data_IF_164385601660
#
_entry.id   IF_164385601660
#
_cell.length_a   1.000
_cell.length_b   1.000
_cell.length_c   1.000
_cell.angle_alpha   90.00
_cell.angle_beta   90.00
_cell.angle_gamma   90.00
#
_symmetry.space_group_name_H-M   'P 1'
#
loop_
_entity.id
_entity.type
_entity.pdbx_description
1 polymer ?
#
# COMPACT_ATOMS: atom_id res chain seq x y z
N UNK A 1 24.01 -2.03 -14.77
CA UNK A 1 24.45 -3.46 -16.01
C UNK A 1 26.07 -3.49 -15.85
N UNK A 2 26.51 -4.19 -16.55
CA UNK A 2 28.41 -4.40 -16.24
C UNK A 2 28.44 -5.00 -17.55
N UNK A 3 29.17 -4.26 -18.82
CA UNK A 3 29.65 -4.81 -19.98
C UNK A 3 30.77 -5.28 -19.69
N UNK A 4 31.20 -6.76 -20.53
CA UNK A 4 32.36 -7.36 -20.31
C UNK A 4 32.58 -7.92 -21.40
N UNK A 5 33.57 -8.33 -22.04
CA UNK A 5 34.25 -8.72 -23.64
C UNK A 5 33.87 -10.34 -23.22
N UNK A 6 33.54 -10.51 -24.80
CA UNK A 6 32.80 -12.02 -25.49
C UNK A 6 33.47 -13.67 -24.04
N UNK A 7 34.41 -13.57 -24.62
CA UNK A 7 35.70 -14.25 -23.34
C UNK A 7 35.68 -14.04 -21.92
N UNK A 8 35.03 -12.92 -21.45
CA UNK A 8 35.05 -12.76 -20.53
C UNK A 8 33.69 -13.48 -19.77
N UNK A 9 32.84 -12.86 -20.60
CA UNK A 9 30.85 -13.63 -20.51
C UNK A 9 31.40 -15.29 -20.75
N UNK A 10 32.04 -15.62 -21.64
CA UNK A 10 32.12 -17.11 -21.70
C UNK A 10 32.84 -17.53 -20.37
N UNK A 11 34.26 -17.22 -19.99
CA UNK A 11 34.31 -17.40 -18.70
C UNK A 11 33.59 -17.24 -17.65
N UNK A 12 32.62 -16.35 -17.15
CA UNK A 12 31.95 -16.30 -16.31
C UNK A 12 30.21 -17.20 -16.27
N UNK A 13 30.19 -17.32 -17.34
CA UNK A 13 29.02 -18.79 -17.71
C UNK A 13 29.41 -19.58 -17.01
N UNK A 14 30.86 -20.57 -17.48
CA UNK A 14 31.42 -21.95 -17.17
C UNK A 14 32.30 -21.76 -15.60
N UNK A 15 31.82 -20.39 -14.58
CA UNK A 15 32.50 -20.66 -13.52
C UNK A 15 31.23 -20.25 -12.80
N UNK A 16 29.78 -20.79 -13.35
CA UNK A 16 28.65 -20.08 -12.69
C UNK A 16 28.54 -18.85 -12.11
N UNK A 17 29.11 -17.89 -12.14
CA UNK A 17 29.07 -16.58 -12.10
C UNK A 17 27.72 -15.84 -12.70
N UNK A 18 27.50 -16.15 -13.58
CA UNK A 18 26.63 -15.60 -14.16
C UNK A 18 24.90 -17.08 -13.82
N UNK A 19 24.10 -15.98 -12.93
CA UNK A 19 23.15 -17.14 -12.40
C UNK A 19 21.94 -17.28 -13.49
N UNK A 20 22.28 -16.10 -14.57
CA UNK A 20 21.08 -16.41 -15.88
C UNK A 20 21.82 -15.90 -16.76
N UNK A 21 21.57 -15.95 -17.74
CA UNK A 21 22.73 -15.91 -19.20
C UNK A 21 21.91 -16.26 -20.50
N UNK A 22 21.75 -15.40 -21.98
CA UNK A 22 20.91 -14.90 -22.73
C UNK A 22 22.25 -14.67 -23.70
N UNK A 23 22.39 -15.43 -24.99
CA UNK A 23 22.68 -15.03 -26.28
C UNK A 23 22.27 -13.71 -26.86
N UNK A 24 21.99 -13.18 -27.20
CA UNK A 24 21.41 -11.41 -27.70
C UNK A 24 22.06 -11.06 -29.11
N UNK A 25 21.56 -10.94 -30.04
CA UNK A 25 22.39 -10.16 -30.58
C UNK A 25 24.04 -10.52 -30.90
N UNK A 26 24.84 -11.49 -30.71
CA UNK A 26 25.86 -12.10 -30.30
C UNK A 26 26.51 -12.00 -29.26
N UNK A 27 25.77 -10.70 -28.21
CA UNK A 27 26.42 -10.56 -26.95
C UNK A 27 25.46 -11.25 -25.59
N UNK A 28 26.38 -11.73 -24.63
CA UNK A 28 26.11 -12.41 -23.45
C UNK A 28 25.33 -11.56 -22.54
N UNK A 29 23.90 -11.64 -22.18
CA UNK A 29 23.61 -11.00 -21.12
C UNK A 29 23.19 -11.76 -19.92
N UNK A 30 23.07 -11.09 -18.57
CA UNK A 30 23.17 -12.44 -17.79
C UNK A 30 23.12 -11.66 -16.42
N UNK A 31 22.80 -12.11 -15.23
CA UNK A 31 22.45 -11.76 -13.99
C UNK A 31 23.55 -12.40 -12.97
N UNK A 32 24.10 -11.52 -12.48
CA UNK A 32 25.56 -11.94 -11.53
C UNK A 32 25.12 -12.71 -9.94
N UNK A 33 25.46 -13.98 -10.08
CA UNK A 33 25.35 -14.96 -8.83
C UNK A 33 24.98 -13.96 -7.44
N UNK A 34 26.66 -13.50 -7.34
CA UNK A 34 26.85 -12.69 -6.12
C UNK A 34 26.07 -11.79 -5.56
N UNK A 35 25.38 -10.89 -5.95
CA UNK A 35 24.65 -9.73 -5.65
C UNK A 35 23.47 -10.33 -5.25
N UNK A 36 22.65 -11.92 -5.83
CA UNK A 36 21.64 -11.96 -5.82
C UNK A 36 21.78 -13.00 -4.50
N UNK A 37 22.94 -13.37 -4.41
CA UNK A 37 23.39 -14.50 -3.30
C UNK A 37 23.38 -13.53 -2.12
N UNK A 38 24.13 -12.41 -1.97
CA UNK A 38 24.52 -11.64 -1.44
C UNK A 38 22.96 -10.79 -0.46
N UNK A 39 21.84 -10.52 -1.28
CA UNK A 39 20.70 -10.17 -0.98
C UNK A 39 19.82 -11.64 -0.21
N UNK A 40 19.70 -12.92 -0.63
CA UNK A 40 18.82 -13.75 -0.07
C UNK A 40 19.43 -13.97 1.05
N UNK A 41 20.94 -13.95 1.56
CA UNK A 41 21.55 -14.17 2.50
C UNK A 41 21.07 -13.36 3.66
N UNK A 42 20.77 -12.11 2.90
CA UNK A 42 20.36 -11.01 3.78
C UNK A 42 18.46 -11.32 4.22
N UNK A 43 17.91 -12.15 4.07
CA UNK A 43 16.68 -12.38 4.26
C UNK A 43 15.77 -11.67 3.19
N UNK A 44 16.16 -11.15 2.43
CA UNK A 44 15.87 -10.44 1.38
C UNK A 44 14.70 -11.03 -0.05
N UNK A 45 13.83 -10.75 -0.14
CA UNK A 45 12.98 -11.41 -1.29
C UNK A 45 13.72 -10.45 -2.88
N UNK A 46 14.09 -11.41 -3.17
CA UNK A 46 14.38 -10.80 -4.76
C UNK A 46 13.62 -11.34 -5.99
N UNK A 47 12.75 -10.34 -6.79
CA UNK A 47 12.09 -10.32 -7.92
C UNK A 47 12.59 -10.54 -9.43
N UNK A 48 13.23 -11.90 -9.68
CA UNK A 48 13.71 -11.66 -10.85
C UNK A 48 12.45 -11.78 -12.13
N UNK A 49 12.99 -10.81 -13.54
CA UNK A 49 12.20 -10.74 -14.92
C UNK A 49 12.79 -12.11 -15.23
N UNK A 50 12.23 -12.71 -15.85
CA UNK A 50 12.36 -13.71 -16.82
C UNK A 50 11.69 -13.94 -18.50
N UNK A 51 12.75 -13.93 -19.16
CA UNK A 51 12.05 -13.59 -20.48
C UNK A 51 11.78 -14.89 -20.97
N UNK A 52 12.58 -16.02 -20.26
CA UNK A 52 12.60 -17.93 -21.15
C UNK A 52 12.38 -18.38 -19.87
N UNK A 53 11.66 -19.70 -20.46
CA UNK A 53 11.79 -20.66 -19.81
C UNK A 53 12.62 -21.50 -18.99
N UNK A 54 13.91 -21.28 -20.20
CA UNK A 54 15.34 -22.08 -19.75
C UNK A 54 15.68 -21.42 -19.24
N UNK A 55 15.72 -20.05 -18.43
CA UNK A 55 16.04 -18.99 -16.94
C UNK A 55 15.76 -19.85 -16.11
N UNK A 56 14.42 -20.00 -15.97
CA UNK A 56 13.31 -20.30 -14.75
C UNK A 56 14.36 -21.76 -14.30
N UNK A 57 15.23 -22.97 -15.36
CA UNK A 57 15.50 -23.81 -15.47
C UNK A 57 17.17 -23.79 -14.40
N UNK A 58 17.33 -22.59 -15.22
CA UNK A 58 18.88 -22.18 -14.66
C UNK A 58 18.94 -21.95 -13.20
N UNK A 59 17.89 -21.45 -12.61
CA UNK A 59 17.71 -20.76 -11.23
C UNK A 59 17.57 -22.08 -10.45
N UNK A 60 17.04 -23.00 -10.90
CA UNK A 60 16.46 -24.13 -10.01
C UNK A 60 17.84 -24.77 -9.89
N UNK A 61 18.33 -25.19 -11.11
CA UNK A 61 19.82 -25.60 -10.98
C UNK A 61 21.07 -25.12 -10.20
N UNK A 62 21.10 -23.47 -10.44
CA UNK A 62 21.80 -23.24 -9.65
C UNK A 62 21.60 -22.81 -8.34
N UNK A 63 20.61 -23.95 -7.84
CA UNK A 63 20.27 -24.24 -6.06
C UNK A 63 19.27 -23.45 -5.71
N UNK A 64 18.63 -22.36 -6.19
CA UNK A 64 17.62 -21.40 -5.70
C UNK A 64 16.37 -22.05 -5.47
N UNK A 65 15.82 -22.33 -4.59
CA UNK A 65 14.47 -22.35 -3.97
C UNK A 65 13.81 -21.32 -4.35
N UNK A 66 13.42 -20.66 -5.47
CA UNK A 66 12.56 -19.28 -6.35
C UNK A 66 11.42 -20.16 -6.62
N UNK A 67 10.48 -19.45 -6.36
CA UNK A 67 9.29 -19.66 -6.61
C UNK A 67 8.77 -18.96 -8.09
N UNK A 68 8.75 -19.30 -9.26
CA UNK A 68 8.46 -18.81 -10.33
C UNK A 68 7.05 -18.84 -10.80
N UNK A 69 6.97 -17.91 -11.16
CA UNK A 69 5.22 -17.11 -11.63
C UNK A 69 5.21 -17.04 -13.25
N UNK A 70 4.22 -17.67 -14.12
CA UNK A 70 3.74 -17.97 -15.31
C UNK A 70 3.10 -16.52 -15.62
N UNK A 71 3.43 -15.48 -16.56
CA UNK A 71 2.58 -14.49 -16.53
C UNK A 71 1.88 -14.60 -18.08
N UNK A 72 0.78 -14.93 -18.07
CA UNK A 72 0.11 -15.06 -18.80
C UNK A 72 -0.64 -14.14 -20.10
N UNK A 73 -0.78 -13.89 -21.19
CA UNK A 73 -1.56 -12.79 -22.21
C UNK A 73 -2.84 -13.45 -21.90
N UNK A 74 -3.98 -12.63 -22.04
CA UNK A 74 -5.29 -12.93 -21.84
C UNK A 74 -5.80 -13.81 -23.00
N UNK A 75 -4.85 -13.75 -24.27
CA UNK A 75 -5.21 -14.73 -25.81
C UNK A 75 -3.74 -14.41 -26.33
N UNK A 76 -3.20 -14.83 -27.77
CA UNK A 76 -2.45 -14.97 -28.48
C UNK A 76 -2.84 -13.78 -29.27
N UNK A 77 -4.16 -13.60 -29.73
CA UNK A 77 -4.33 -11.83 -30.15
C UNK A 77 -4.40 -10.61 -29.49
N UNK A 78 -4.72 -10.94 -28.50
CA UNK A 78 -4.10 -9.76 -27.87
C UNK A 78 -2.51 -9.14 -27.40
N UNK A 79 -2.08 -10.74 -27.21
CA UNK A 79 -0.31 -10.45 -27.36
C UNK A 79 0.06 -10.09 -28.83
N UNK A 80 -0.29 -10.51 -29.78
CA UNK A 80 -0.11 -10.36 -31.32
C UNK A 80 -0.16 -8.80 -31.61
N UNK A 81 -1.93 -8.45 -31.61
CA UNK A 81 -1.99 -7.02 -31.74
C UNK A 81 -0.94 -5.80 -30.20
N UNK A 82 -0.75 -6.24 -29.62
CA UNK A 82 0.63 -5.24 -28.58
C UNK A 82 1.48 -5.32 -29.39
N UNK A 83 2.35 -6.35 -29.49
CA UNK A 83 4.05 -6.06 -29.74
C UNK A 83 3.37 -6.33 -31.09
N UNK A 84 2.86 -6.09 -32.24
CA UNK A 84 2.89 -5.71 -33.63
C UNK A 84 2.70 -3.62 -33.08
N UNK A 85 1.35 -3.66 -32.40
CA UNK A 85 1.64 -1.79 -31.82
C UNK A 85 2.94 -1.33 -31.87
N UNK A 86 3.40 -2.03 -30.62
CA UNK A 86 5.27 -1.53 -29.50
C UNK A 86 5.87 -1.10 -30.87
N UNK A 87 5.98 -2.41 -31.48
CA UNK A 87 7.12 -2.48 -32.51
C UNK A 87 6.53 -1.44 -34.10
N UNK A 88 5.37 -1.16 -34.28
CA UNK A 88 5.72 -0.19 -35.15
C UNK A 88 5.43 1.54 -34.76
N UNK A 89 5.44 1.47 -33.23
CA UNK A 89 5.29 3.25 -32.61
C UNK A 89 6.90 2.65 -32.31
N UNK A 90 7.88 1.96 -32.13
CA UNK A 90 9.25 2.17 -31.72
C UNK A 90 10.48 0.99 -32.89
N UNK A 91 10.13 1.02 -34.46
CA UNK A 91 10.50 0.49 -35.23
C UNK A 91 12.15 0.04 -34.67
N UNK A 92 13.16 -1.11 -35.05
CA UNK A 92 14.22 -1.63 -34.72
C UNK A 92 15.21 -0.56 -36.01
N UNK A 93 15.82 -0.06 -35.50
CA UNK A 93 16.89 1.00 -36.35
C UNK A 93 17.54 0.08 -37.77
N UNK A 94 16.91 0.54 -38.97
CA UNK A 94 17.57 -0.19 -39.86
C UNK A 94 16.54 -1.66 -40.54
N UNK A 95 15.71 -1.73 -39.86
CA UNK A 95 14.53 -2.98 -40.23
C UNK A 95 13.00 -2.91 -40.85
N UNK A 96 12.54 -2.91 -41.61
CA UNK A 96 11.20 -2.88 -42.41
C UNK A 96 10.24 -2.99 -40.83
N UNK A 97 9.68 -1.71 -40.83
CA UNK A 97 8.83 -1.78 -39.15
C UNK A 97 7.59 -3.05 -39.59
N UNK A 98 7.54 -3.67 -40.69
CA UNK A 98 6.31 -4.39 -41.03
C UNK A 98 6.88 -5.90 -40.46
N UNK A 99 8.65 -6.13 -41.43
CA UNK A 99 8.85 -7.24 -41.04
C UNK A 99 9.63 -7.69 -39.99
N UNK A 100 9.84 -6.53 -39.09
CA UNK A 100 10.04 -6.67 -37.50
C UNK A 100 9.10 -7.02 -36.88
N UNK A 101 8.11 -6.72 -37.15
CA UNK A 101 6.88 -7.04 -36.17
C UNK A 101 6.51 -8.52 -36.22
N UNK A 102 6.51 -9.17 -37.66
CA UNK A 102 6.85 -10.58 -37.72
C UNK A 102 7.53 -10.76 -37.07
N UNK A 103 9.03 -10.60 -37.08
CA UNK A 103 10.55 -11.33 -37.01
C UNK A 103 9.93 -11.25 -35.05
N UNK A 104 9.63 -10.28 -34.54
CA UNK A 104 8.96 -10.43 -32.91
C UNK A 104 7.99 -11.37 -32.75
N UNK A 105 7.15 -11.50 -33.72
CA UNK A 105 5.81 -12.15 -33.18
C UNK A 105 6.13 -13.57 -33.42
N UNK A 106 6.88 -14.34 -34.35
CA UNK A 106 7.34 -15.43 -34.46
C UNK A 106 8.15 -16.07 -33.61
N UNK A 107 9.16 -14.67 -32.74
CA UNK A 107 9.85 -15.20 -31.37
C UNK A 107 8.84 -15.67 -30.14
N UNK A 108 7.80 -14.24 -30.12
CA UNK A 108 7.22 -14.13 -29.11
C UNK A 108 6.11 -15.86 -29.07
N UNK A 109 5.73 -15.94 -30.40
CA UNK A 109 4.74 -17.12 -30.23
C UNK A 109 5.51 -18.58 -29.87
N UNK A 110 6.60 -18.81 -30.87
CA UNK A 110 7.59 -19.86 -29.94
C UNK A 110 7.85 -20.05 -28.74
N UNK A 111 7.95 -19.06 -27.74
CA UNK A 111 8.00 -18.77 -26.62
C UNK A 111 6.86 -19.25 -25.57
N UNK A 112 5.79 -18.52 -26.22
CA UNK A 112 4.61 -18.85 -25.62
C UNK A 112 4.02 -20.46 -25.71
N UNK A 113 4.27 -21.03 -26.64
CA UNK A 113 4.81 -22.65 -26.98
C UNK A 113 5.37 -23.23 -26.42
N UNK A 114 6.27 -22.95 -25.51
CA UNK A 114 7.73 -23.54 -24.91
C UNK A 114 7.23 -23.28 -23.15
N UNK A 115 6.46 -21.95 -23.22
CA UNK A 115 5.94 -21.66 -21.82
C UNK A 115 5.01 -22.73 -22.13
N UNK A 116 3.70 -22.84 -22.82
CA UNK A 116 2.71 -23.80 -22.22
C UNK A 116 2.70 -25.14 -22.34
N UNK A 117 4.11 -25.79 -22.76
CA UNK A 117 4.54 -26.56 -22.70
C UNK A 117 5.37 -27.46 -21.18
N UNK A 118 5.74 -26.01 -20.88
CA UNK A 118 6.35 -26.10 -19.56
C UNK A 118 5.43 -26.54 -18.58
N UNK A 119 4.52 -25.85 -18.31
CA UNK A 119 3.77 -25.32 -17.91
C UNK A 119 2.81 -26.49 -17.29
N UNK A 120 2.62 -27.28 -18.73
CA UNK A 120 1.66 -28.65 -18.03
C UNK A 120 3.08 -29.62 -17.86
N UNK A 121 4.07 -29.36 -17.70
CA UNK A 121 5.12 -30.39 -17.60
C UNK A 121 5.27 -29.79 -15.81
N UNK A 122 4.50 -28.69 -15.34
CA UNK A 122 5.00 -28.30 -14.28
C UNK A 122 6.27 -27.87 -13.78
N UNK A 123 6.32 -26.89 -14.22
CA UNK A 123 7.47 -25.95 -14.41
C UNK A 123 7.32 -24.84 -13.62
N UNK A 124 6.30 -24.37 -13.50
CA UNK A 124 6.05 -22.90 -13.12
C UNK A 124 4.83 -23.26 -11.53
N UNK A 125 5.13 -22.79 -10.29
CA UNK A 125 4.41 -23.07 -9.52
C UNK A 125 3.07 -22.14 -9.05
N UNK A 126 2.81 -20.97 -9.85
CA UNK A 126 1.88 -20.90 -10.52
C UNK A 126 1.13 -19.97 -11.78
N UNK A 127 0.26 -19.55 -12.01
CA UNK A 127 0.06 -18.47 -13.33
C UNK A 127 -0.52 -17.62 -13.30
N UNK A 128 -0.64 -16.62 -13.42
CA UNK A 128 -1.59 -15.40 -13.74
C UNK A 128 -1.86 -14.80 -15.16
N UNK A 129 -2.89 -14.82 -15.70
CA UNK A 129 -3.22 -13.95 -16.54
C UNK A 129 -3.04 -12.55 -16.54
N UNK A 130 -2.42 -11.69 -17.09
CA UNK A 130 -2.00 -10.61 -17.29
C UNK A 130 -2.73 -9.67 -18.40
N UNK A 131 -3.99 -9.03 -18.13
CA UNK A 131 -4.34 -8.25 -19.40
C UNK A 131 -4.19 -6.60 -18.86
N UNK A 132 -3.47 -6.28 -20.16
CA UNK A 132 -2.76 -4.57 -20.04
C UNK A 132 -4.04 -3.77 -19.95
N UNK A 133 -5.11 -3.71 -20.44
CA UNK A 133 -6.50 -3.18 -20.46
C UNK A 133 -7.35 -3.36 -18.65
N UNK A 134 -6.54 -4.43 -17.73
CA UNK A 134 -6.96 -4.24 -16.49
C UNK A 134 -5.82 -4.33 -15.65
N UNK A 135 -5.12 -3.98 -15.16
CA UNK A 135 -3.71 -3.97 -14.96
C UNK A 135 -4.24 -4.07 -13.15
N UNK A 136 -4.56 -3.46 -12.70
CA UNK A 136 -4.81 -4.17 -11.14
C UNK A 136 -5.64 -5.27 -11.26
N UNK A 137 -6.55 -5.53 -11.82
CA UNK A 137 -7.05 -7.27 -11.94
C UNK A 137 -5.76 -8.27 -11.89
N UNK A 138 -4.45 -7.89 -12.60
CA UNK A 138 -3.42 -8.74 -13.00
C UNK A 138 -2.40 -8.47 -11.49
N UNK A 139 -2.11 -7.33 -10.68
CA UNK A 139 -1.64 -7.05 -9.71
C UNK A 139 -2.49 -8.03 -8.81
N UNK A 140 -3.74 -8.16 -8.28
CA UNK A 140 -4.84 -9.04 -7.91
C UNK A 140 -4.31 -10.10 -7.44
N UNK A 141 -4.55 -11.08 -9.07
CA UNK A 141 -4.07 -11.98 -9.08
C UNK A 141 -2.43 -12.43 -8.87
N UNK A 142 -1.73 -12.18 -9.26
CA UNK A 142 -0.12 -11.72 -8.46
C UNK A 142 -0.28 -11.96 -7.43
N UNK A 143 -0.73 -10.94 -6.49
CA UNK A 143 -0.30 -11.28 -4.97
C UNK A 143 -1.14 -12.76 -4.55
N UNK A 144 -2.22 -12.65 -4.88
CA UNK A 144 -3.12 -13.93 -4.24
C UNK A 144 -2.15 -15.07 -5.02
N UNK A 145 -1.16 -15.14 -5.59
CA UNK A 145 -0.28 -15.83 -6.67
C UNK A 145 0.91 -16.11 -5.49
N UNK A 146 1.65 -15.00 -5.10
CA UNK A 146 2.72 -14.81 -4.02
C UNK A 146 2.19 -15.26 -2.65
N UNK A 147 1.13 -14.51 -2.31
CA UNK A 147 0.95 -14.84 -0.74
C UNK A 147 0.96 -16.36 -0.24
N UNK A 148 0.57 -17.76 -1.60
CA UNK A 148 0.74 -18.80 -1.42
C UNK A 148 2.08 -19.41 -0.86
N UNK A 149 3.01 -18.63 -1.40
CA UNK A 149 3.90 -18.73 -1.12
C UNK A 149 5.28 -18.00 0.04
N UNK A 150 4.96 -16.56 0.15
CA UNK A 150 5.42 -15.46 0.93
C UNK A 150 4.53 -14.49 1.35
N UNK A 151 3.62 -15.41 2.48
CA UNK A 151 2.18 -14.74 3.01
C UNK A 151 2.91 -13.31 4.61
N UNK A 152 4.26 -13.56 4.34
CA UNK A 152 5.02 -12.44 5.29
C UNK A 152 5.10 -11.39 4.67
N UNK A 153 5.49 -11.14 3.34
CA UNK A 153 5.58 -10.46 2.24
C UNK A 153 4.64 -9.96 1.51
N UNK A 154 3.01 -10.35 1.14
CA UNK A 154 2.00 -10.48 0.48
C UNK A 154 0.99 -10.63 2.06
N UNK A 155 0.58 -9.60 2.85
CA UNK A 155 -0.62 -9.93 3.83
C UNK A 155 -1.96 -10.22 3.17
N UNK A 156 -2.69 -11.04 4.31
CA UNK A 156 -3.97 -11.68 3.90
C UNK A 156 -5.25 -10.10 3.17
N UNK A 157 -4.58 -9.51 3.99
CA UNK A 157 -5.35 -8.13 3.57
C UNK A 157 -5.27 -7.17 1.87
N UNK A 158 -4.38 -8.60 1.01
CA UNK A 158 -4.19 -8.18 -0.02
C UNK A 158 -4.70 -9.35 -0.92
N UNK A 159 -5.46 -10.00 -0.33
CA UNK A 159 -5.95 -11.06 -1.10
C UNK A 159 -7.30 -11.76 -1.23
N UNK A 160 -8.13 -11.72 -1.99
CA UNK A 160 -9.23 -11.19 -2.04
C UNK A 160 -10.17 -11.89 -2.87
N UNK A 161 -10.43 -13.53 -3.75
CA UNK A 161 -11.40 -13.65 -4.22
C UNK A 161 -11.33 -13.91 -5.95
N UNK A 162 -10.15 -14.65 -5.92
CA UNK A 162 -9.49 -15.43 -7.30
C UNK A 162 -9.63 -14.53 -8.49
N UNK A 163 -8.84 -13.51 -7.85
CA UNK A 163 -8.09 -12.55 -9.34
C UNK A 163 -9.15 -11.61 -9.95
N UNK A 164 -10.09 -10.71 -9.16
CA UNK A 164 -10.98 -10.01 -9.29
C UNK A 164 -10.15 -9.12 -8.41
N UNK A 165 -9.58 -7.17 -8.69
CA UNK A 165 -9.28 -6.58 -7.89
C UNK A 165 -10.02 -5.96 -6.54
N UNK A 166 -9.87 -5.51 -5.68
CA UNK A 166 -10.64 -5.61 -4.54
C UNK A 166 -11.53 -4.23 -4.71
N UNK A 167 -11.85 -3.55 -5.95
CA UNK A 167 -12.80 -2.81 -6.07
C UNK A 167 -14.22 -3.89 -6.81
N UNK A 168 -13.78 -4.91 -7.09
CA UNK A 168 -15.52 -5.66 -7.70
C UNK A 168 -15.96 -6.30 -6.74
N UNK A 169 -17.39 -5.66 -7.15
CA UNK A 169 -18.38 -5.82 -6.04
C UNK A 169 -18.80 -7.19 -6.29
N UNK A 170 -18.39 -7.79 -6.89
CA UNK A 170 -18.85 -9.66 -7.03
C UNK A 170 -18.13 -10.22 -6.07
N UNK A 171 -16.96 -9.61 -5.36
CA UNK A 171 -15.81 -10.22 -4.34
C UNK A 171 -16.66 -10.03 -3.07
N UNK A 172 -17.48 -9.20 -3.25
CA UNK A 172 -17.93 -8.55 -1.24
C UNK A 172 -19.17 -9.49 -1.49
N UNK A 173 -19.52 -10.46 -2.21
CA UNK A 173 -20.39 -11.57 -1.36
C UNK A 173 -19.92 -12.72 -0.83
N UNK A 174 -18.35 -12.80 -1.11
CA UNK A 174 -17.42 -13.39 0.43
C UNK A 174 -17.08 -12.44 0.59
N UNK A 175 -16.63 -11.91 2.47
CA UNK A 175 -15.58 -12.37 3.24
C UNK A 175 -15.38 -11.19 4.08
N UNK A 176 -15.18 -10.15 4.02
CA UNK A 176 -15.19 -8.80 5.09
C UNK A 176 -15.41 -7.23 4.45
N UNK A 177 -16.23 -6.69 5.07
CA UNK A 177 -16.17 -5.60 4.50
C UNK A 177 -14.92 -4.50 4.31
N UNK A 178 -14.76 -3.49 3.46
CA UNK A 178 -13.52 -2.90 3.55
C UNK A 178 -13.53 -2.11 4.73
N UNK A 179 -12.27 -2.62 5.21
CA UNK A 179 -11.43 -1.46 6.34
C UNK A 179 -11.33 -0.15 6.63
N UNK A 180 -12.10 1.13 7.47
CA UNK A 180 -12.44 1.92 7.56
C UNK A 180 -11.87 2.34 9.07
N UNK A 181 -10.60 2.86 8.65
CA UNK A 181 -9.40 3.48 9.99
C UNK A 181 -9.54 5.06 10.02
N UNK A 182 -10.03 5.68 11.32
CA UNK A 182 -9.37 6.97 11.74
C UNK A 182 -8.35 6.69 13.01
N UNK A 183 -7.57 8.19 12.17
CA UNK A 183 -6.22 7.97 13.41
C UNK A 183 -6.75 9.36 13.90
N UNK A 184 -6.61 9.97 14.93
CA UNK A 184 -6.54 11.12 15.50
C UNK A 184 -5.69 11.20 16.55
N UNK A 185 -5.25 12.51 17.16
CA UNK A 185 -4.49 12.97 17.94
C UNK A 185 -3.90 14.26 18.47
N UNK A 186 -3.48 14.45 19.38
CA UNK A 186 -2.78 15.89 18.97
C UNK A 186 -1.64 16.39 18.27
N UNK A 187 -1.13 17.39 18.18
CA UNK A 187 0.16 18.13 17.29
C UNK A 187 1.33 17.19 17.72
N UNK A 188 2.22 16.80 16.99
CA UNK A 188 3.31 16.19 17.42
C UNK A 188 3.15 14.54 17.83
N UNK A 189 1.76 14.21 17.92
CA UNK A 189 1.74 12.91 18.25
C UNK A 189 2.43 11.51 17.41
N UNK A 190 2.60 12.09 16.36
CA UNK A 190 3.42 11.15 14.71
C UNK A 190 2.24 10.53 14.12
N UNK A 191 1.04 10.88 14.65
CA UNK A 191 -0.37 10.42 14.01
C UNK A 191 0.24 9.69 12.18
N UNK A 192 0.47 11.16 11.68
CA UNK A 192 0.63 11.43 10.18
C UNK A 192 1.50 9.72 9.86
N UNK A 193 2.56 9.69 10.50
CA UNK A 193 3.57 8.54 9.98
C UNK A 193 2.69 7.15 10.76
N UNK A 194 1.96 7.33 11.50
CA UNK A 194 0.85 5.69 11.50
C UNK A 194 -0.01 5.27 10.64
N UNK A 195 -0.53 6.49 10.22
CA UNK A 195 -1.18 6.42 8.87
C UNK A 195 -0.54 6.18 7.59
N UNK A 196 0.65 6.72 7.34
CA UNK A 196 1.64 5.84 6.63
C UNK A 196 1.84 4.24 6.58
N UNK A 197 2.16 4.19 7.59
CA UNK A 197 2.46 3.02 8.09
C UNK A 197 1.57 1.80 8.30
N UNK A 198 -0.03 2.62 8.58
CA UNK A 198 -0.80 1.47 8.46
C UNK A 198 -1.23 1.40 6.91
N UNK A 199 -1.38 2.38 6.02
CA UNK A 199 -2.10 2.58 4.76
C UNK A 199 -0.68 1.76 3.96
N UNK A 200 0.55 1.50 3.98
CA UNK A 200 1.58 0.75 3.50
C UNK A 200 0.94 -1.23 3.91
N UNK A 201 0.49 -1.10 5.22
CA UNK A 201 0.60 -2.47 5.75
C UNK A 201 -0.39 -3.15 4.98
N UNK A 202 -1.53 -2.64 5.20
CA UNK A 202 -2.89 -2.82 4.98
C UNK A 202 -3.22 -2.57 3.24
N UNK A 203 -2.29 -1.96 2.36
CA UNK A 203 -2.72 -1.50 0.77
C UNK A 203 -3.99 -0.44 0.94
N UNK A 204 -4.08 0.71 1.97
CA UNK A 204 -5.10 1.31 2.12
C UNK A 204 -4.55 2.68 1.44
N UNK A 205 -5.69 3.45 1.28
CA UNK A 205 -5.35 5.37 0.39
C UNK A 205 -5.28 5.42 2.35
N UNK A 206 -4.36 6.23 2.18
CA UNK A 206 -4.22 7.79 3.39
C UNK A 206 -4.67 8.85 3.10
N UNK A 207 -5.70 9.22 3.27
CA UNK A 207 -6.73 10.51 2.94
C UNK A 207 -6.83 11.42 4.49
N UNK A 208 -5.42 12.67 4.05
CA UNK A 208 -5.38 13.64 5.13
C UNK A 208 -5.70 14.84 4.48
N UNK A 209 -7.13 15.28 5.67
CA UNK A 209 -7.86 16.58 5.36
C UNK A 209 -7.42 17.72 5.29
N UNK A 210 -6.15 18.10 5.90
CA UNK A 210 -5.69 18.81 5.67
C UNK A 210 -4.48 18.96 3.96
N UNK A 211 -4.35 17.98 4.18
CA UNK A 211 -3.66 17.80 2.79
C UNK A 211 -3.83 17.86 1.57
N UNK A 212 -5.29 17.59 1.33
CA UNK A 212 -6.61 17.33 0.54
C UNK A 212 -6.89 19.28 0.39
N UNK A 213 -7.20 20.07 1.47
CA UNK A 213 -7.75 21.48 1.61
C UNK A 213 -6.20 22.29 0.74
N UNK A 214 -5.20 21.67 1.08
CA UNK A 214 -3.91 22.59 0.78
C UNK A 214 -3.61 22.24 -0.68
N UNK A 215 -3.77 20.98 -1.38
CA UNK A 215 -3.97 20.70 -2.53
C UNK A 215 -4.93 21.48 -3.34
N UNK A 216 -6.05 21.28 -3.08
CA UNK A 216 -7.34 22.66 -3.62
C UNK A 216 -6.70 24.13 -3.83
N UNK A 217 -6.06 24.99 -2.70
CA UNK A 217 -5.27 25.59 -2.76
C UNK A 217 -4.36 26.13 -3.47
N UNK A 218 -3.36 24.83 -3.84
CA UNK A 218 -2.18 25.47 -4.86
C UNK A 218 -2.62 24.64 -6.26
N UNK A 219 -3.76 24.35 -6.61
CA UNK A 219 -4.12 23.89 -7.96
C UNK A 219 -5.44 24.69 -8.37
N UNK A 220 -5.64 25.90 -7.42
CA UNK A 220 -6.69 27.37 -7.43
C UNK A 220 -7.52 26.58 -7.87
N UNK A 221 -8.55 25.92 -7.39
CA UNK A 221 -10.20 25.33 -7.66
C UNK A 221 -10.41 26.11 -6.97
N UNK A 222 -12.11 26.10 -7.65
CA UNK A 222 -13.27 27.20 -6.90
C UNK A 222 -13.36 27.33 -5.37
N UNK A 223 -12.91 25.84 -4.51
CA UNK A 223 -12.83 25.81 -3.48
C UNK A 223 -12.07 26.03 -2.71
N UNK A 224 -10.70 25.70 -3.23
CA UNK A 224 -9.56 26.25 -2.55
C UNK A 224 -8.94 27.65 -2.42
N UNK A 225 -9.84 28.30 -3.48
CA UNK A 225 -9.74 30.17 -3.36
C UNK A 225 -10.88 30.51 -2.27
N UNK A 226 -11.70 29.99 -2.30
CA UNK A 226 -12.53 30.37 -1.11
C UNK A 226 -11.84 29.81 -0.17
N UNK A 227 -11.55 28.92 0.38
CA UNK A 227 -11.07 28.33 1.69
C UNK A 227 -9.90 29.05 1.73
N UNK A 228 -8.93 29.13 1.15
CA UNK A 228 -7.49 30.59 1.25
C UNK A 228 -8.01 31.65 1.72
N UNK A 229 -9.51 31.91 1.95
CA UNK A 229 -9.84 33.00 2.32
C UNK A 229 -9.71 33.26 4.12
N UNK A 230 -9.88 32.12 4.54
CA UNK A 230 -10.29 31.75 5.66
C UNK A 230 -8.78 31.23 6.44
N UNK A 231 -7.61 30.53 5.43
CA UNK A 231 -6.56 30.50 5.64
C UNK A 231 -5.64 31.64 5.97
N UNK A 232 -5.94 32.27 5.45
CA UNK A 232 -5.12 33.59 5.21
C UNK A 232 -5.80 34.84 6.10
N UNK A 233 -6.76 34.63 6.84
CA UNK A 233 -6.94 35.24 7.19
C UNK A 233 -7.33 35.12 8.95
N UNK A 234 -6.34 34.35 9.92
CA UNK A 234 -6.24 33.61 11.06
C UNK A 234 -7.40 33.31 11.54
N UNK A 235 -8.79 33.17 10.51
CA UNK A 235 -10.50 32.46 10.84
C UNK A 235 -9.90 31.10 10.38
N UNK A 236 -10.69 30.44 11.00
CA UNK A 236 -10.91 28.74 11.43
C UNK A 236 -11.64 28.52 10.19
N UNK A 237 -11.02 27.62 9.37
CA UNK A 237 -11.70 27.04 7.83
C UNK A 237 -13.33 26.40 8.27
N UNK A 238 -14.28 26.95 7.95
CA UNK A 238 -15.31 25.96 7.73
C UNK A 238 -15.83 24.71 7.62
N UNK A 239 -16.10 24.22 8.42
CA UNK A 239 -16.64 22.38 8.61
C UNK A 239 -16.48 21.87 6.81
N UNK A 240 -17.90 22.92 6.30
CA UNK A 240 -17.73 22.54 4.96
C UNK A 240 -17.43 21.90 3.95
N UNK A 241 -15.65 22.62 4.26
CA UNK A 241 -15.00 22.75 2.92
C UNK A 241 -14.21 20.97 3.20
N UNK A 242 -14.10 20.69 4.12
CA UNK A 242 -12.99 19.69 4.40
C UNK A 242 -14.12 18.14 4.70
N UNK A 243 -15.67 18.66 4.69
CA UNK A 243 -16.97 17.84 4.66
C UNK A 243 -16.68 17.64 3.10
N UNK A 244 -17.07 18.86 2.21
CA UNK A 244 -16.72 18.09 0.83
C UNK A 244 -15.67 17.46 0.04
N UNK A 245 -14.49 18.04 0.46
CA UNK A 245 -13.45 17.14 0.19
C UNK A 245 -13.41 15.96 0.63
N UNK A 246 -13.40 15.63 2.30
CA UNK A 246 -13.18 14.25 2.73
C UNK A 246 -14.37 12.85 2.20
N UNK A 247 -15.89 14.06 1.91
CA UNK A 247 -16.69 13.32 1.16
C UNK A 247 -16.18 12.76 -0.35
N UNK A 248 -16.06 13.73 -1.26
CA UNK A 248 -15.23 13.36 -2.44
C UNK A 248 -14.29 12.43 -2.60
N UNK A 249 -13.12 12.54 -1.85
CA UNK A 249 -12.14 11.41 -1.62
C UNK A 249 -12.03 9.85 -1.38
N UNK A 250 -13.48 9.86 0.00
CA UNK A 250 -13.70 8.63 0.21
C UNK A 250 -14.89 7.88 -0.45
N UNK A 251 -15.26 8.96 -1.19
CA UNK A 251 -16.22 8.02 -2.35
C UNK A 251 -15.63 7.77 -3.91
N UNK A 252 -14.39 7.49 -3.92
CA UNK A 252 -13.36 7.43 -4.77
C UNK A 252 -13.31 5.65 -4.94
N UNK A 253 -13.37 5.69 -6.23
CA UNK A 253 -13.05 3.78 -6.31
C UNK A 253 -12.55 3.46 -5.32
N UNK A 254 -11.19 3.79 -5.52
CA UNK A 254 -9.92 3.07 -4.48
C UNK A 254 -10.28 2.78 -2.95
N UNK A 255 -10.90 4.09 -2.54
CA UNK A 255 -11.31 3.95 -1.22
C UNK A 255 -12.89 3.35 -1.01
N UNK A 256 -13.66 3.30 -1.78
CA UNK A 256 -14.92 3.02 -1.53
C UNK A 256 -14.58 1.31 -1.59
N UNK A 257 -13.23 0.79 -2.37
CA UNK A 257 -12.80 -0.67 -3.06
C UNK A 257 -12.54 -1.13 -1.13
N UNK A 258 -11.58 -0.86 -1.46
CA UNK A 258 -10.15 -1.13 -0.30
C UNK A 258 -10.39 -0.90 1.12
N UNK A 259 -11.24 0.44 1.32
CA UNK A 259 -11.34 1.09 2.94
C UNK A 259 -10.41 2.18 2.52
N UNK A 260 -10.13 2.69 3.25
CA UNK A 260 -9.08 4.00 3.99
C UNK A 260 -8.64 4.20 5.21
N UNK A 261 -7.68 4.76 5.14
CA UNK A 261 -6.84 5.64 6.63
C UNK A 261 -7.45 7.01 6.50
N UNK A 262 -8.01 7.73 7.47
CA UNK A 262 -8.23 8.94 7.50
C UNK A 262 -7.31 9.53 8.37
N UNK A 263 -6.39 10.82 8.50
CA UNK A 263 -5.80 10.98 9.06
C UNK A 263 -6.43 12.24 9.87
N UNK A 264 -6.50 12.32 10.99
CA UNK A 264 -6.58 13.73 11.35
C UNK A 264 -8.25 14.20 11.26
N UNK A 265 -9.25 13.38 11.05
CA UNK A 265 -10.37 13.68 10.69
C UNK A 265 -11.22 12.84 11.55
N UNK A 266 -12.29 13.11 12.18
CA UNK A 266 -12.99 14.32 12.25
C UNK A 266 -12.24 14.97 13.64
N UNK A 267 -12.22 16.17 14.00
CA UNK A 267 -11.85 16.71 15.01
C UNK A 267 -12.87 17.29 16.04
N UNK A 268 -14.14 17.44 15.58
CA UNK A 268 -15.26 17.83 16.64
C UNK A 268 -15.99 16.59 16.28
N UNK A 269 -17.18 16.43 17.75
CA UNK A 269 -18.18 15.89 17.58
C UNK A 269 -19.38 15.97 16.28
N UNK A 270 -19.70 16.85 16.35
CA UNK A 270 -20.42 17.24 14.55
C UNK A 270 -19.94 17.18 13.56
N UNK A 271 -18.42 17.01 14.05
CA UNK A 271 -18.13 16.58 12.53
C UNK A 271 -17.85 14.91 12.04
N UNK A 272 -17.70 14.01 13.32
CA UNK A 272 -17.91 12.65 13.74
C UNK A 272 -19.28 12.01 13.54
N UNK A 273 -20.60 13.18 14.28
CA UNK A 273 -21.87 12.99 13.69
C UNK A 273 -22.12 12.99 12.09
N UNK A 274 -21.44 13.69 11.47
CA UNK A 274 -21.91 14.04 9.91
C UNK A 274 -21.22 12.91 9.09
N UNK A 275 -19.98 11.93 9.73
CA UNK A 275 -19.53 10.69 8.80
C UNK A 275 -20.14 9.77 9.37
N UNK A 276 -21.27 9.64 10.66
CA UNK A 276 -22.03 8.79 10.62
C UNK A 276 -23.37 8.82 9.75
N UNK A 277 -23.61 10.16 9.47
CA UNK A 277 -24.89 10.59 8.93
C UNK A 277 -24.56 10.22 7.49
N UNK A 278 -23.20 10.38 7.01
CA UNK A 278 -22.77 10.67 5.21
C UNK A 278 -22.60 8.57 4.97
N UNK A 279 -22.61 7.64 6.05
CA UNK A 279 -22.07 6.52 5.90
C UNK A 279 -20.68 6.07 5.80
N UNK A 280 -19.83 6.94 5.86
CA UNK A 280 -18.49 6.94 6.42
C UNK A 280 -18.14 7.19 7.66
N UNK A 281 -18.75 5.67 8.55
CA UNK A 281 -18.24 5.98 9.96
C UNK A 281 -17.23 4.60 9.53
N UNK A 282 -15.96 4.99 10.53
CA UNK A 282 -15.00 4.19 10.51
C UNK A 282 -15.30 2.91 11.21
N UNK A 283 -14.58 2.15 11.18
CA UNK A 283 -15.15 0.50 11.74
C UNK A 283 -13.43 0.82 12.80
N UNK A 284 -12.70 1.02 12.81
CA UNK A 284 -11.85 1.46 13.75
C UNK A 284 -11.20 3.10 14.02
N UNK A 285 -10.61 3.55 15.52
CA UNK A 285 -10.48 4.96 15.63
C UNK A 285 -9.25 4.45 16.67
N UNK A 286 -8.63 5.12 16.18
CA UNK A 286 -6.88 4.85 16.60
C UNK A 286 -7.29 6.81 17.76
N UNK A 287 -6.93 6.84 18.93
CA UNK A 287 -6.32 7.82 19.49
C UNK A 287 -5.23 7.65 19.61
N UNK A 288 -4.43 8.58 19.73
CA UNK A 288 -2.68 8.70 20.06
C UNK A 288 -3.00 9.47 21.54
N UNK A 289 -1.98 9.43 22.23
CA UNK A 289 -2.74 10.37 23.49
C UNK A 289 -0.47 10.87 24.03
N UNK A 290 -0.66 11.73 24.14
CA UNK A 290 0.88 12.22 24.72
C UNK A 290 0.51 13.70 25.84
N UNK A 291 1.49 13.49 26.61
CA UNK A 291 1.57 14.94 27.44
C UNK A 291 1.83 16.17 26.68
N UNK A 292 1.42 17.50 27.30
CA UNK A 292 1.70 18.45 26.06
C UNK A 292 3.29 18.50 26.12
N UNK A 293 4.08 18.44 27.55
CA UNK A 293 5.48 18.08 27.57
C UNK A 293 6.14 17.58 26.60
N UNK A 294 5.73 16.52 26.16
CA UNK A 294 6.35 16.08 24.97
C UNK A 294 6.38 16.40 24.15
N UNK A 295 4.78 16.89 23.63
CA UNK A 295 4.14 17.09 22.31
C UNK A 295 5.01 18.47 21.89
N UNK A 296 5.13 19.06 22.77
CA UNK A 296 5.80 20.23 22.63
C UNK A 296 7.20 20.54 22.12
N UNK A 297 8.07 18.94 23.29
CA UNK A 297 9.21 18.70 22.89
C UNK A 297 9.48 18.48 21.16
N UNK A 298 8.89 17.44 20.98
CA UNK A 298 8.67 16.76 19.58
C UNK A 298 8.71 17.91 18.29
N UNK A 299 7.88 18.85 18.69
CA UNK A 299 7.64 19.61 17.70
C UNK A 299 8.33 21.01 17.52
N UNK A 300 8.97 21.52 18.86
CA UNK A 300 10.61 22.34 18.90
C UNK A 300 11.57 21.75 18.23
N UNK A 301 11.64 20.17 18.11
CA UNK A 301 12.51 19.10 17.66
C UNK A 301 12.56 19.14 15.60
N UNK A 302 13.43 19.99 15.18
CA UNK A 302 12.85 19.45 13.70
C UNK A 302 12.94 18.19 12.87
N UNK A 303 11.70 17.43 12.81
CA UNK A 303 11.51 16.23 11.96
C UNK A 303 12.50 16.00 11.12
N UNK A 304 13.12 15.34 11.25
CA UNK A 304 14.61 14.97 10.39
C UNK A 304 13.99 13.76 9.56
N UNK A 305 14.26 13.31 7.76
CA UNK A 305 14.17 12.54 7.56
C UNK A 305 15.80 11.36 8.21
N UNK A 306 15.22 10.59 8.52
CA UNK A 306 16.20 9.74 9.05
C UNK A 306 16.48 9.00 8.52
N UNK A 307 17.84 8.65 7.43
CA UNK A 307 18.19 7.54 6.95
C UNK A 307 17.69 6.15 7.89
N UNK A 308 17.96 5.06 7.15
CA UNK A 308 17.86 3.71 7.81
C UNK A 308 19.09 3.62 8.65
N UNK A 309 20.20 4.61 9.06
CA UNK A 309 21.09 4.56 9.50
C UNK A 309 21.19 5.21 10.72
N UNK A 310 20.05 6.15 10.66
CA UNK A 310 20.08 7.37 11.86
C UNK A 310 20.81 8.57 11.72
N UNK A 311 21.14 8.92 10.98
CA UNK A 311 21.63 9.88 10.51
C UNK A 311 21.01 10.84 9.75
N UNK A 312 20.95 12.15 9.94
CA UNK A 312 20.20 13.37 8.21
C UNK A 312 21.15 13.90 7.70
N UNK A 313 20.92 13.86 6.87
CA UNK A 313 21.43 14.82 5.56
C UNK A 313 21.36 15.45 5.51
N UNK A 314 23.12 15.95 5.71
CA UNK A 314 22.99 17.78 5.78
C UNK A 314 22.88 19.05 4.63
N UNK A 315 21.88 18.62 3.32
CA UNK A 315 21.80 19.21 2.25
C UNK A 315 20.22 18.90 2.85
N UNK A 316 19.67 18.13 3.53
CA UNK A 316 17.85 18.28 3.23
C UNK A 316 17.54 19.29 4.86
N UNK A 317 18.99 19.31 5.59
CA UNK A 317 18.50 20.16 6.78
C UNK A 317 18.24 21.77 6.86
N UNK A 318 19.22 21.50 5.51
CA UNK A 318 19.26 23.07 4.77
C UNK A 318 18.47 23.20 4.49
N UNK A 319 16.87 22.50 3.80
CA UNK A 319 16.19 23.00 3.18
C UNK A 319 14.88 23.20 3.91
N UNK A 320 14.95 23.09 5.56
CA UNK A 320 14.41 22.75 6.41
C UNK A 320 13.29 23.94 6.85
N UNK A 321 11.98 23.94 6.32
CA UNK A 321 11.49 25.46 6.59
C UNK A 321 10.12 25.05 7.82
N UNK A 322 10.51 25.59 8.80
CA UNK A 322 9.72 25.94 10.02
C UNK A 322 7.97 26.46 9.85
N UNK A 323 7.15 25.41 9.81
CA UNK A 323 5.62 25.96 8.99
C UNK A 323 5.19 26.97 10.12
N UNK A 324 4.43 28.35 10.24
CA UNK A 324 3.94 29.24 10.60
C UNK A 324 3.06 28.56 11.66
N UNK A 325 2.38 27.24 11.62
CA UNK A 325 1.53 26.73 12.50
C UNK A 325 2.39 25.69 13.69
N UNK A 326 3.80 25.66 13.74
CA UNK A 326 4.94 24.95 14.71
C UNK A 326 5.56 26.03 15.19
N UNK A 327 5.04 27.51 15.72
CA UNK A 327 5.70 28.42 16.14
C UNK A 327 4.70 28.04 18.20
N UNK A 328 5.56 28.41 19.20
CA UNK A 328 5.12 27.34 20.35
C UNK A 328 3.76 27.94 21.00
N UNK A 329 3.45 29.13 20.72
CA UNK A 329 2.16 29.57 20.99
C UNK A 329 0.89 28.95 19.90
N UNK A 330 1.12 28.79 18.96
CA UNK A 330 0.37 28.37 17.89
C UNK A 330 -0.13 26.36 17.92
N UNK A 331 1.08 25.84 18.68
CA UNK A 331 1.13 24.56 19.16
C UNK A 331 0.17 24.78 20.39
N UNK A 332 0.91 25.63 21.48
CA UNK A 332 0.39 25.74 22.58
C UNK A 332 -1.93 25.56 22.58
N UNK A 333 -1.99 26.76 21.11
CA UNK A 333 -3.17 26.49 21.43
C UNK A 333 -4.04 25.69 20.65
N UNK A 334 -3.35 25.14 19.34
CA UNK A 334 -4.00 23.57 19.10
C UNK A 334 -4.04 22.44 20.05
N UNK A 335 -2.95 22.10 21.58
CA UNK A 335 -3.33 21.27 22.00
C UNK A 335 -4.50 21.77 22.99
N UNK A 336 -4.69 23.06 23.50
CA UNK A 336 -5.88 23.22 24.43
C UNK A 336 -7.02 22.86 23.49
N UNK A 337 -7.28 23.22 21.99
CA UNK A 337 -7.85 22.71 21.59
C UNK A 337 -8.54 21.32 21.17
N UNK A 338 -7.39 20.19 21.23
CA UNK A 338 -7.39 19.26 20.63
C UNK A 338 -8.27 18.69 22.56
N UNK A 339 -8.04 19.31 23.68
CA UNK A 339 -7.97 18.57 25.03
C UNK A 339 -9.72 19.19 25.06
N UNK A 340 -9.93 20.15 24.37
CA UNK A 340 -12.16 20.44 24.56
C UNK A 340 -12.49 19.38 23.77
N UNK A 341 -11.62 19.21 22.63
CA UNK A 341 -12.51 18.36 21.43
C UNK A 341 -12.42 16.65 21.85
N UNK A 342 -11.58 16.40 22.16
CA UNK A 342 -11.18 14.94 22.34
C UNK A 342 -12.38 13.99 23.05
N UNK A 343 -12.94 15.14 24.14
CA UNK A 343 -13.88 14.64 24.75
C UNK A 343 -14.97 14.18 24.16
N UNK A 344 -15.87 15.05 22.97
CA UNK A 344 -16.97 14.39 22.65
C UNK A 344 -16.44 13.47 21.30
N UNK A 345 -15.28 13.62 20.82
CA UNK A 345 -15.08 12.42 19.55
C UNK A 345 -14.94 11.25 20.54
N UNK A 346 -14.46 10.61 21.96
CA UNK A 346 -14.15 9.27 22.88
C UNK A 346 -15.86 9.06 23.00
N UNK A 347 -16.72 10.05 22.98
CA UNK A 347 -17.70 10.10 23.34
C UNK A 347 -18.74 9.14 21.57
N UNK A 348 -17.95 9.78 20.86
CA UNK A 348 -18.76 9.87 19.76
C UNK A 348 -18.70 8.27 19.39
N UNK A 349 -16.85 7.55 19.53
CA UNK A 349 -16.48 6.36 18.89
C UNK A 349 -16.24 5.56 20.03
N UNK A 350 -16.99 6.05 21.18
CA UNK A 350 -16.94 4.87 22.60
C UNK A 350 -16.41 3.00 21.95
N UNK A 351 -17.13 2.49 21.27
CA UNK A 351 -16.97 1.29 20.80
C UNK A 351 -15.76 1.02 19.97
N UNK A 352 -15.42 1.84 19.09
CA UNK A 352 -14.31 1.22 18.35
C UNK A 352 -13.13 2.09 18.07
N UNK A 353 -12.47 2.59 19.72
CA UNK A 353 -11.58 3.29 19.89
C UNK A 353 -10.62 2.42 20.43
N UNK A 354 -9.40 2.30 19.69
CA UNK A 354 -8.06 2.46 20.80
C UNK A 354 -7.49 3.70 21.11
N UNK A 355 -6.88 3.66 22.25
CA UNK A 355 -6.35 4.57 22.78
C UNK A 355 -5.05 4.25 23.19
N UNK A 356 -3.88 4.62 22.76
CA UNK A 356 -2.55 4.14 22.77
C UNK A 356 -1.45 5.33 23.38
N UNK A 357 -0.60 5.58 23.88
CA UNK A 357 0.50 6.14 24.27
C UNK A 357 1.23 6.96 23.71
N UNK A 358 1.15 7.60 22.49
CA UNK A 358 2.56 8.14 21.74
C UNK A 358 4.01 8.11 22.05
N UNK A 359 4.24 7.67 23.09
CA UNK A 359 5.75 7.70 24.12
C UNK A 359 6.42 7.12 24.03
N UNK A 360 6.00 5.60 23.28
CA UNK A 360 6.37 4.47 23.15
C UNK A 360 6.94 4.85 21.37
N UNK A 361 7.97 3.42 21.60
CA UNK A 361 8.57 3.58 20.22
C UNK A 361 7.62 3.73 18.56
N UNK A 362 8.04 4.09 17.66
CA UNK A 362 7.46 3.76 16.52
C UNK A 362 6.58 2.92 16.43
N UNK A 363 7.67 1.80 16.71
CA UNK A 363 7.58 0.25 16.08
C UNK A 363 6.38 -0.44 17.10
N UNK A 364 6.39 0.17 18.36
CA UNK A 364 5.64 -0.54 19.44
C UNK A 364 3.91 -0.14 19.27
N UNK A 365 3.80 1.24 18.91
CA UNK A 365 2.57 1.91 18.41
C UNK A 365 2.18 1.09 17.18
N UNK A 366 2.87 1.10 16.54
CA UNK A 366 2.26 0.32 15.30
C UNK A 366 1.66 -1.24 15.84
N UNK A 367 2.70 -1.48 16.11
CA UNK A 367 2.02 -3.19 16.44
C UNK A 367 0.78 -2.78 17.40
N UNK A 368 0.66 -2.10 18.36
CA UNK A 368 -0.61 -2.17 19.31
C UNK A 368 -1.74 -1.99 18.74
N UNK A 369 -1.82 -0.65 17.28
CA UNK A 369 -2.75 -0.70 16.29
C UNK A 369 -3.21 -1.56 15.35
N UNK A 370 -1.63 -2.47 14.71
CA UNK A 370 -2.25 -3.35 14.22
C UNK A 370 -3.01 -4.65 14.86
N UNK A 371 -2.40 -5.26 16.14
CA UNK A 371 -2.95 -5.96 17.06
C UNK A 371 -4.24 -5.78 16.61
N UNK A 372 -5.03 -4.14 17.23
CA UNK A 372 -6.63 -3.71 17.80
C UNK A 372 -7.31 -3.75 16.28
N UNK A 373 -6.64 -3.53 15.19
CA UNK A 373 -7.11 -3.53 13.65
C UNK A 373 -7.21 -4.63 12.79
N UNK A 374 -6.47 -6.06 13.32
CA UNK A 374 -6.55 -7.47 13.24
C UNK A 374 -7.45 -7.95 14.04
N UNK A 375 -8.27 -7.23 15.09
CA UNK A 375 -8.80 -8.23 16.74
C UNK A 375 -9.74 -9.04 16.41
N UNK A 376 -10.33 -8.67 15.34
CA UNK A 376 -12.25 -9.85 14.79
C UNK A 376 -11.07 -10.23 14.22
N UNK A 377 -10.55 -10.47 13.17
CA UNK A 377 -9.65 -11.34 12.18
C UNK A 377 -9.14 -12.92 13.14
N UNK A 378 -8.28 -12.20 14.35
CA UNK A 378 -7.21 -12.97 15.41
C UNK A 378 -8.76 -13.69 15.93
N UNK A 379 -9.63 -13.08 16.81
CA UNK A 379 -10.73 -13.97 17.33
C UNK A 379 -11.81 -14.93 16.32
N UNK A 380 -11.10 -14.94 14.88
CA UNK A 380 -12.33 -15.21 14.02
C UNK A 380 -13.74 -15.11 13.76
N UNK A 381 -14.25 -13.94 14.49
CA UNK A 381 -15.48 -13.25 14.43
C UNK A 381 -15.35 -12.50 13.10
N UNK A 382 -14.52 -12.75 12.11
CA UNK A 382 -14.83 -11.79 10.94
C UNK A 382 -14.89 -12.49 9.76
N UNK A 383 -15.90 -13.22 9.80
CA UNK A 383 -16.70 -14.73 8.94
C UNK A 383 -18.08 -15.55 9.02
N UNK A 384 -18.92 -14.54 10.35
CA UNK A 384 -20.44 -15.65 10.57
C UNK A 384 -20.85 -13.97 9.95
N UNK A 385 -21.96 -14.69 10.00
CA UNK A 385 -23.38 -13.53 10.30
C UNK A 385 -23.75 -13.54 11.81
N UNK A 386 -24.18 -12.60 12.72
CA UNK A 386 -24.29 -12.02 13.48
C UNK A 386 -24.71 -13.14 14.32
N UNK A 387 -23.94 -14.15 15.14
CA UNK A 387 -24.57 -15.05 16.00
C UNK A 387 -24.27 -14.36 17.15
N UNK A 388 -25.42 -14.26 17.53
CA UNK A 388 -25.42 -13.51 19.10
C UNK A 388 -25.12 -14.76 19.97
N UNK A 389 -23.87 -14.83 20.47
CA UNK A 389 -23.34 -15.04 20.89
C UNK A 389 -23.99 -15.38 22.75
N UNK A 390 -24.50 -16.12 23.02
CA UNK A 390 -25.01 -15.91 24.35
C UNK A 390 -24.11 -15.85 25.24
N UNK A 391 -24.21 -14.92 26.63
CA UNK A 391 -23.86 -14.44 27.11
C UNK A 391 -22.97 -15.22 28.29
N UNK A 392 -23.28 -16.39 28.48
CA UNK A 392 -23.07 -17.52 29.12
C UNK A 392 -22.20 -18.46 28.61
N UNK A 393 -21.54 -18.15 27.21
CA UNK A 393 -20.26 -18.51 26.36
C UNK A 393 -18.84 -17.04 26.39
N UNK A 394 -19.44 -16.31 26.78
CA UNK A 394 -18.21 -15.26 27.16
C UNK A 394 -17.28 -15.35 28.51
N UNK A 395 -15.78 -15.44 28.39
CA UNK A 395 -15.03 -15.44 29.33
C UNK A 395 -14.90 -14.44 30.16
N UNK A 396 -15.18 -14.71 31.74
CA UNK A 396 -15.65 -13.56 33.05
C UNK A 396 -15.09 -12.32 32.92
N UNK A 397 -15.42 -11.32 31.68
CA UNK A 397 -14.85 -9.74 31.89
C UNK A 397 -16.19 -9.38 32.03
N UNK A 398 -16.61 -8.64 33.27
CA UNK A 398 -18.08 -8.10 33.36
C UNK A 398 -18.41 -6.95 32.51
N UNK A 399 -19.29 -7.17 32.41
CA UNK A 399 -19.75 -5.75 31.27
C UNK A 399 -21.45 -5.98 31.61
N UNK A 400 -22.29 -4.72 31.78
CA UNK A 400 -23.98 -4.55 32.00
C UNK A 400 -24.60 -4.28 30.91
N UNK A 401 -25.31 -4.92 30.17
CA UNK A 401 -26.34 -4.60 29.17
C UNK A 401 -27.26 -3.91 29.32
N UNK A 402 -27.39 -2.66 29.55
CA UNK A 402 -28.45 -1.82 29.50
C UNK A 402 -29.45 -1.68 29.00
N UNK A 403 -29.53 -2.15 27.95
CA UNK A 403 -31.39 -2.47 27.09
C UNK A 403 -31.02 -3.36 26.10
N UNK A 404 -32.53 -4.45 26.34
CA UNK A 404 -32.23 -4.83 25.09
C UNK A 404 -33.90 -4.37 24.19
N UNK A 405 -33.72 -4.45 23.58
CA UNK A 405 -34.67 -3.38 22.13
C UNK A 405 -35.70 -4.36 22.02
N UNK A 406 -37.14 -3.07 22.30
CA UNK A 406 -38.00 -3.44 21.44
C UNK A 406 -37.96 -2.95 19.92
#
# INVERSE_FOLDING_TARGET
>A
MMVVAHDTAARMVASGELLLHEKVLGHTYGVPATPVRRLVAAGKLVLLDLDRVEQAQQLRAAGFKAKVVLLRPPSLEALKRRLRRDVLANPPLGYDPGVAADAVWAQAEAEVAASQAADEAGAFDAAVTVDPEAPDAAVAMLAEALHKFYPAAVPDSLIWGYGQPLWDARCRVYGRKPLRVVVLGPAGSGKSTQCELLARRFGLPCVNAGELLHSEVQRRTPVGLEAERFMHGSRTVPDRFFKQLVSERLSAPDCQAVGWVLDGFPHTKSQAMWLFAAGLAPDKVIILEGSHALLMERISEPVHPLRADGSADKEVLARLEVRHDDSDENVARRLALWDLQVKGLREAFQDVTLRTPCKSGVAQVCEAIESFVTLEARLGLAGTEPEVIPSWQLPELTYRVLSVAR
#
